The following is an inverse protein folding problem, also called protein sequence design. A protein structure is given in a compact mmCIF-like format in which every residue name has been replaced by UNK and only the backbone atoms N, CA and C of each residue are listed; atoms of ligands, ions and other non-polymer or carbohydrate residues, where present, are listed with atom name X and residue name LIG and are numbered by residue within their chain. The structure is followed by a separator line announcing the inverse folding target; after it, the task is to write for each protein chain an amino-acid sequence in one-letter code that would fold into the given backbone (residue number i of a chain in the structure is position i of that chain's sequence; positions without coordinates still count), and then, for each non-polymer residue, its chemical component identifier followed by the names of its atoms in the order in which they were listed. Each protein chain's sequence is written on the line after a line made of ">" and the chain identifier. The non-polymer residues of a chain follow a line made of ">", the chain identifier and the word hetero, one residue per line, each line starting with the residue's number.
data_IF_078429794169
#
_entry.id   IF_078429794169
#
_cell.length_a   1.000
_cell.length_b   1.000
_cell.length_c   1.000
_cell.angle_alpha   90.00
_cell.angle_beta   90.00
_cell.angle_gamma   90.00
#
_symmetry.space_group_name_H-M   'P 1'
#
loop_
_entity.id
_entity.type
_entity.pdbx_description
1 polymer ?
#
# COMPACT_ATOMS: atom_id res chain seq x y z
N UNK A 1 -7.09 -36.90 -30.61
CA UNK A 1 -6.77 -35.72 -30.81
C UNK A 1 -7.61 -34.66 -29.35
N UNK A 2 -9.33 -35.60 -29.17
CA UNK A 2 -9.88 -34.25 -28.22
C UNK A 2 -9.48 -34.58 -26.94
N UNK A 3 -8.93 -35.96 -26.70
CA UNK A 3 -8.57 -36.09 -25.48
C UNK A 3 -7.42 -35.32 -24.76
N UNK A 4 -6.14 -34.94 -25.97
CA UNK A 4 -5.10 -34.48 -25.95
C UNK A 4 -4.83 -32.69 -25.45
N UNK A 5 -5.99 -32.11 -25.78
CA UNK A 5 -6.37 -30.53 -26.35
C UNK A 5 -7.18 -30.68 -25.08
N UNK A 6 -8.47 -31.52 -24.54
CA UNK A 6 -8.46 -31.31 -23.06
C UNK A 6 -7.39 -31.07 -21.82
N UNK A 7 -6.56 -32.30 -21.94
CA UNK A 7 -5.20 -32.10 -20.85
C UNK A 7 -4.48 -30.83 -20.79
N UNK A 8 -4.10 -30.71 -22.21
CA UNK A 8 -3.04 -29.62 -22.35
C UNK A 8 -4.21 -27.80 -21.98
N UNK A 9 -5.36 -28.00 -22.14
CA UNK A 9 -6.05 -27.07 -21.56
C UNK A 9 -6.04 -27.07 -20.13
N UNK A 10 -6.45 -28.20 -19.17
CA UNK A 10 -6.71 -28.26 -17.44
C UNK A 10 -5.06 -27.87 -17.22
N UNK A 11 -3.99 -28.70 -17.95
CA UNK A 11 -2.45 -28.16 -16.83
C UNK A 11 -1.95 -26.51 -16.98
N UNK A 12 -3.03 -25.77 -18.51
CA UNK A 12 -3.06 -24.31 -18.48
C UNK A 12 -3.48 -23.81 -17.61
N UNK A 13 -4.69 -24.17 -17.51
CA UNK A 13 -5.70 -23.40 -16.29
C UNK A 13 -5.15 -24.03 -14.74
N UNK A 14 -4.62 -24.70 -14.98
CA UNK A 14 -3.67 -25.14 -13.15
C UNK A 14 -2.57 -23.95 -12.80
N UNK A 15 -1.54 -24.16 -13.86
CA UNK A 15 -0.75 -22.91 -14.19
C UNK A 15 -1.02 -21.34 -14.08
N UNK A 16 -2.33 -21.23 -15.00
CA UNK A 16 -2.60 -19.99 -14.49
C UNK A 16 -3.31 -19.34 -13.82
N UNK A 17 -3.90 -20.24 -12.37
CA UNK A 17 -4.52 -20.03 -11.14
C UNK A 17 -3.28 -20.54 -10.26
N UNK A 18 -2.17 -20.80 -10.45
CA UNK A 18 -0.93 -20.89 -9.41
C UNK A 18 -0.16 -19.71 -9.99
N UNK A 19 -0.74 -18.84 -10.80
CA UNK A 19 0.40 -17.27 -11.41
C UNK A 19 -0.08 -16.50 -10.48
N UNK A 20 -1.68 -16.40 -10.26
CA UNK A 20 -2.82 -15.60 -9.70
C UNK A 20 -2.56 -15.62 -7.92
N UNK A 21 -1.70 -16.54 -7.23
CA UNK A 21 -1.58 -16.55 -5.84
C UNK A 21 0.02 -15.99 -5.48
N UNK A 22 0.82 -15.85 -6.34
CA UNK A 22 2.12 -15.06 -5.87
C UNK A 22 2.35 -13.66 -6.58
N UNK A 23 1.44 -12.58 -5.54
CA UNK A 23 1.81 -11.18 -5.15
C UNK A 23 1.55 -11.30 -3.98
N UNK A 24 2.00 -11.97 -3.31
CA UNK A 24 2.32 -11.92 -1.82
C UNK A 24 3.67 -10.94 -1.71
N UNK A 25 3.42 -9.67 -1.85
CA UNK A 25 4.35 -8.97 -1.76
C UNK A 25 5.31 -9.17 -0.56
N UNK A 26 6.78 -8.73 -0.85
CA UNK A 26 7.52 -9.70 0.18
C UNK A 26 7.71 -8.54 1.08
N UNK A 27 7.24 -9.52 2.56
CA UNK A 27 7.28 -8.19 3.18
C UNK A 27 8.59 -7.71 3.94
N UNK A 28 8.41 -6.19 3.90
CA UNK A 28 9.41 -5.63 4.21
C UNK A 28 10.54 -5.96 5.47
N UNK A 29 11.83 -5.62 5.20
CA UNK A 29 12.47 -5.94 6.45
C UNK A 29 11.79 -5.30 7.70
N UNK A 30 11.49 -6.26 8.58
CA UNK A 30 11.22 -5.25 9.85
C UNK A 30 12.31 -4.22 10.57
N UNK A 31 13.16 -3.83 10.34
CA UNK A 31 14.05 -2.98 10.27
C UNK A 31 13.58 -1.76 9.33
N UNK A 32 13.61 -1.76 8.64
CA UNK A 32 13.34 -1.27 7.32
C UNK A 32 11.59 -0.92 7.37
N UNK A 33 11.01 -1.18 7.76
CA UNK A 33 9.62 -0.93 7.71
C UNK A 33 9.20 -0.22 8.90
N UNK A 34 9.96 -0.30 9.95
CA UNK A 34 10.14 0.93 11.65
C UNK A 34 10.84 2.38 10.62
N UNK A 35 11.53 2.24 9.97
CA UNK A 35 12.38 3.50 9.90
C UNK A 35 11.29 4.05 8.72
N UNK A 36 10.41 3.39 7.72
CA UNK A 36 9.59 3.70 6.94
C UNK A 36 8.66 4.78 7.38
N UNK A 37 7.85 3.77 8.54
CA UNK A 37 6.60 4.15 9.41
C UNK A 37 7.34 5.50 10.18
N UNK A 38 8.32 5.55 10.59
CA UNK A 38 8.79 6.58 11.49
C UNK A 38 8.87 7.75 10.67
N UNK A 39 9.43 7.91 9.48
CA UNK A 39 9.47 8.99 9.02
C UNK A 39 8.53 9.79 8.13
N UNK A 40 7.63 8.52 7.77
CA UNK A 40 5.89 9.23 7.51
C UNK A 40 5.30 9.42 9.15
N UNK A 41 5.32 9.30 9.81
CA UNK A 41 4.81 9.79 11.17
C UNK A 41 5.20 11.14 11.30
N UNK A 42 6.73 11.50 11.38
CA UNK A 42 7.12 12.81 11.41
C UNK A 42 6.53 13.78 10.54
N UNK A 43 7.30 13.15 9.18
CA UNK A 43 6.42 14.08 7.87
C UNK A 43 5.00 14.33 8.02
N UNK A 44 3.53 14.08 8.66
CA UNK A 44 2.57 13.95 8.64
C UNK A 44 2.34 14.77 10.14
N UNK A 45 3.59 15.21 10.47
CA UNK A 45 3.38 15.72 12.10
C UNK A 45 2.77 14.84 13.12
N UNK A 46 2.58 13.83 13.20
CA UNK A 46 1.97 12.93 14.01
C UNK A 46 3.28 12.33 15.06
N UNK A 47 4.22 12.52 14.58
CA UNK A 47 5.38 12.59 15.90
C UNK A 47 6.10 13.55 15.64
N UNK A 48 6.97 14.06 16.76
CA UNK A 48 8.08 14.77 16.33
C UNK A 48 9.72 14.12 16.08
N UNK A 49 9.00 13.32 16.93
CA UNK A 49 10.66 11.95 16.87
C UNK A 49 10.17 10.71 16.53
N UNK A 50 11.12 9.45 16.27
CA UNK A 50 10.67 7.85 16.15
C UNK A 50 9.98 7.58 17.00
N UNK A 51 8.62 7.03 17.06
CA UNK A 51 7.50 6.66 18.01
C UNK A 51 8.06 5.32 18.21
N UNK A 52 7.94 4.46 16.60
CA UNK A 52 9.35 3.08 16.85
C UNK A 52 10.50 2.83 17.09
N UNK A 53 10.93 1.70 17.31
CA UNK A 53 11.95 1.18 17.67
C UNK A 53 12.24 -0.03 16.93
N UNK A 54 12.99 -0.13 16.11
CA UNK A 54 13.92 -1.33 15.29
C UNK A 54 15.06 -2.16 16.35
N UNK A 55 14.69 -1.76 17.77
CA UNK A 55 15.86 -2.93 19.09
C UNK A 55 14.53 -3.42 19.25
N UNK A 56 13.59 -2.31 20.25
CA UNK A 56 13.06 -3.01 21.42
C UNK A 56 12.03 -1.91 21.94
N UNK A 57 10.74 -2.45 22.51
CA UNK A 57 9.31 -1.36 22.83
C UNK A 57 9.67 -0.41 24.38
N UNK A 58 9.68 0.05 25.27
CA UNK A 58 9.43 1.08 26.62
C UNK A 58 9.92 0.12 27.66
N UNK A 59 9.74 -1.48 27.41
CA UNK A 59 9.58 -2.54 28.42
C UNK A 59 10.97 -3.43 27.91
N UNK A 60 11.58 -3.13 27.09
CA UNK A 60 12.44 -3.96 26.51
C UNK A 60 12.47 -5.59 25.77
N UNK A 61 11.54 -5.21 25.28
CA UNK A 61 10.92 -6.31 24.23
C UNK A 61 11.22 -6.04 23.24
N UNK A 62 12.24 -7.29 22.02
CA UNK A 62 12.55 -6.91 21.21
C UNK A 62 11.38 -6.85 20.10
N UNK A 63 11.90 -6.10 18.60
CA UNK A 63 11.35 -5.98 17.53
C UNK A 63 10.63 -7.51 17.14
N UNK A 64 9.91 -8.01 17.05
CA UNK A 64 9.52 -9.36 16.91
C UNK A 64 9.48 -9.70 14.87
N UNK A 65 10.12 -10.65 15.03
CA UNK A 65 10.34 -11.92 14.17
C UNK A 65 9.59 -12.88 13.83
N UNK A 66 8.16 -12.76 14.68
CA UNK A 66 7.57 -13.91 14.92
C UNK A 66 6.69 -14.31 13.99
N UNK A 67 6.80 -15.72 12.91
CA UNK A 67 5.78 -16.08 11.79
C UNK A 67 4.52 -15.76 12.05
N UNK A 68 3.85 -15.92 13.01
CA UNK A 68 2.74 -15.61 13.34
C UNK A 68 2.00 -13.80 13.11
N UNK A 69 3.32 -13.26 12.60
CA UNK A 69 3.07 -12.23 11.61
C UNK A 69 3.12 -12.18 10.40
N UNK A 70 3.10 -13.41 9.72
CA UNK A 70 3.45 -12.76 8.32
C UNK A 70 2.15 -13.02 7.51
N UNK A 71 2.16 -12.35 6.84
CA UNK A 71 0.52 -12.14 5.83
C UNK A 71 -0.26 -10.74 6.92
N UNK A 72 0.17 -10.76 8.28
CA UNK A 72 -0.20 -9.78 9.09
C UNK A 72 0.07 -7.90 8.76
N UNK A 73 0.45 -7.88 7.33
CA UNK A 73 -0.11 -6.62 6.73
C UNK A 73 0.85 -5.61 7.57
N UNK A 74 2.20 -5.97 7.42
CA UNK A 74 3.14 -5.31 8.10
C UNK A 74 2.86 -4.47 9.40
N UNK A 75 2.50 -5.07 10.29
CA UNK A 75 2.39 -5.01 12.12
C UNK A 75 4.03 -4.73 12.64
N UNK A 76 3.96 -3.20 13.49
CA UNK A 76 5.31 -3.62 13.89
C UNK A 76 4.42 -3.99 15.50
N UNK A 77 5.29 -4.88 16.07
CA UNK A 77 4.91 -5.65 17.23
C UNK A 77 5.88 -6.19 17.84
N UNK A 78 6.21 -6.20 19.10
CA UNK A 78 7.11 -6.29 19.99
C UNK A 78 7.17 -7.75 20.93
N UNK A 79 8.46 -8.48 21.25
CA UNK A 79 7.66 -9.27 21.76
C UNK A 79 7.52 -10.92 21.13
N UNK A 80 7.13 -11.67 22.32
CA UNK A 80 6.43 -13.18 21.76
C UNK A 80 4.75 -13.03 21.71
N UNK A 81 4.00 -13.78 20.88
CA UNK A 81 3.22 -14.17 21.22
C UNK A 81 2.26 -14.58 22.40
N UNK A 82 0.89 -14.39 22.49
CA UNK A 82 0.70 -14.96 23.94
C UNK A 82 -1.09 -14.83 24.00
N UNK A 83 -1.11 -15.26 25.27
CA UNK A 83 -2.75 -15.29 25.45
C UNK A 83 -3.31 -16.73 25.29
N UNK A 84 -4.69 -16.54 25.26
CA UNK A 84 -5.32 -18.00 24.48
C UNK A 84 -4.98 -18.18 22.83
N UNK A 85 -4.49 -19.08 22.84
CA UNK A 85 -4.49 -19.97 21.41
C UNK A 85 -5.85 -20.95 20.95
N UNK A 86 -6.25 -19.79 19.69
CA UNK A 86 -7.45 -20.94 19.47
C UNK A 86 -7.44 -20.55 17.69
N UNK A 87 -7.49 -22.02 16.40
CA UNK A 87 -7.70 -21.78 15.23
C UNK A 87 -6.19 -21.15 14.54
N UNK A 88 -5.48 -22.09 15.49
CA UNK A 88 -3.73 -21.70 14.16
C UNK A 88 -3.19 -20.18 14.97
N UNK A 89 -4.04 -19.31 15.81
CA UNK A 89 -3.84 -17.99 16.17
C UNK A 89 -4.01 -18.03 17.69
N UNK A 90 -2.75 -16.94 18.39
CA UNK A 90 -2.91 -16.30 19.59
C UNK A 90 -4.05 -15.15 19.90
N UNK A 91 -4.44 -14.83 20.70
CA UNK A 91 -5.42 -13.33 20.68
C UNK A 91 -4.39 -12.07 20.78
N UNK A 92 -3.08 -12.39 21.70
CA UNK A 92 -1.91 -10.78 21.61
C UNK A 92 -0.78 -11.50 20.25
N UNK A 93 -0.29 -11.35 19.21
CA UNK A 93 0.50 -11.27 18.42
C UNK A 93 2.04 -10.89 18.94
N UNK A 94 1.66 -10.25 20.69
CA UNK A 94 2.66 -9.87 21.22
C UNK A 94 2.03 -8.33 22.37
N UNK A 95 3.29 -7.14 22.06
CA UNK A 95 3.11 -5.79 22.68
C UNK A 95 3.32 -4.80 22.19
N UNK A 96 2.51 -3.91 21.91
CA UNK A 96 2.95 -2.54 21.68
C UNK A 96 3.98 -1.63 22.21
N UNK A 97 4.30 -0.41 21.36
CA UNK A 97 5.72 0.15 21.64
C UNK A 97 5.78 0.45 23.15
N UNK A 98 4.53 1.28 23.52
CA UNK A 98 3.83 0.78 25.07
C UNK A 98 3.61 -0.11 26.01
N UNK A 99 3.98 -1.40 25.64
CA UNK A 99 3.77 -2.48 26.09
C UNK A 99 2.81 -2.89 26.85
N UNK A 100 1.36 -2.40 25.74
CA UNK A 100 0.04 -3.20 26.19
C UNK A 100 -0.12 -4.45 25.21
N UNK A 101 -0.77 -5.23 25.29
CA UNK A 101 -0.71 -6.52 24.58
C UNK A 101 -1.58 -5.80 23.13
N UNK A 102 -0.82 -6.40 21.80
CA UNK A 102 -1.26 -5.81 21.09
C UNK A 102 -2.15 -7.52 20.00
N UNK A 103 -3.44 -6.79 20.38
CA UNK A 103 -4.59 -7.49 19.36
C UNK A 103 -4.79 -8.20 18.26
N UNK A 104 -4.96 -9.55 18.14
CA UNK A 104 -5.15 -10.11 16.93
C UNK A 104 -6.54 -9.83 16.22
N UNK A 105 -6.64 -9.05 15.07
CA UNK A 105 -8.27 -8.83 14.40
C UNK A 105 -8.39 -10.23 13.79
N UNK A 106 -7.65 -10.90 13.54
CA UNK A 106 -7.84 -12.48 12.91
C UNK A 106 -8.33 -13.15 14.30
N UNK A 107 -8.01 -13.20 15.35
CA UNK A 107 -8.49 -14.19 16.82
C UNK A 107 -10.30 -13.77 16.45
N UNK A 108 -11.20 -14.76 16.69
CA UNK A 108 -11.77 -15.20 16.76
C UNK A 108 -12.80 -13.81 17.62
N UNK A 109 -14.30 -13.20 17.39
CA UNK A 109 -14.82 -12.44 18.34
C UNK A 109 -15.41 -13.43 19.69
N UNK A 110 -15.05 -12.95 21.30
CA UNK A 110 -15.76 -13.36 21.95
C UNK A 110 -16.73 -14.01 22.06
N UNK A 111 -17.74 -13.16 21.52
CA UNK A 111 -19.29 -13.37 21.27
C UNK A 111 -19.83 -12.90 19.87
N UNK A 112 -20.16 -14.06 19.46
CA UNK A 112 -20.71 -13.84 17.97
C UNK A 112 -22.21 -13.72 17.96
N UNK A 113 -23.30 -12.74 18.22
CA UNK A 113 -24.20 -13.13 18.41
C UNK A 113 -24.87 -12.66 17.04
N UNK A 114 -26.80 -12.79 16.54
CA UNK A 114 -27.29 -12.45 15.76
C UNK A 114 -27.29 -10.96 15.42
N UNK A 115 -26.95 -10.30 16.17
CA UNK A 115 -27.19 -8.70 15.87
C UNK A 115 -25.66 -8.24 15.34
N UNK A 116 -25.84 -7.22 14.39
CA UNK A 116 -24.87 -6.83 14.03
C UNK A 116 -23.84 -5.80 14.92
N UNK A 117 -22.78 -5.71 14.49
CA UNK A 117 -21.74 -5.12 15.52
C UNK A 117 -22.00 -3.67 15.95
N UNK A 118 -22.12 -3.19 14.76
CA UNK A 118 -22.38 -1.39 14.43
C UNK A 118 -23.69 -1.49 15.64
N UNK A 119 -24.35 -2.11 15.93
CA UNK A 119 -25.58 -1.89 16.82
C UNK A 119 -25.15 -2.10 18.41
N UNK A 120 -23.74 -2.37 18.45
CA UNK A 120 -24.16 -2.41 19.97
C UNK A 120 -23.07 -1.18 20.52
N UNK A 121 -23.24 -1.42 21.98
CA UNK A 121 -22.86 -0.37 23.10
C UNK A 121 -21.84 0.33 22.81
N UNK A 122 -21.10 0.61 22.11
CA UNK A 122 -19.47 0.93 21.82
C UNK A 122 -19.13 2.23 23.01
N UNK A 123 -17.97 1.71 23.34
CA UNK A 123 -17.84 3.07 24.50
C UNK A 123 -16.85 4.30 23.70
N UNK A 124 -17.36 5.29 23.80
CA UNK A 124 -16.75 6.48 23.35
C UNK A 124 -15.43 7.02 24.25
N UNK A 125 -14.04 7.18 23.64
CA UNK A 125 -12.62 7.91 24.31
C UNK A 125 -12.37 6.61 25.39
N UNK A 126 -11.84 5.26 24.64
CA UNK A 126 -11.98 4.42 25.49
C UNK A 126 -10.77 4.49 26.82
N UNK A 127 -9.37 5.10 26.54
CA UNK A 127 -8.34 5.49 27.39
C UNK A 127 -9.27 6.45 28.55
N UNK A 128 -10.11 7.13 28.61
CA UNK A 128 -10.47 8.11 29.61
C UNK A 128 -11.80 7.51 30.12
N UNK A 129 -12.30 6.56 29.39
CA UNK A 129 -13.72 6.43 29.89
C UNK A 129 -13.72 5.73 31.31
N UNK A 130 -14.30 5.84 31.77
CA UNK A 130 -14.23 5.36 33.26
C UNK A 130 -14.74 3.36 33.25
N UNK A 131 -15.05 3.76 32.32
CA UNK A 131 -15.94 1.74 32.02
C UNK A 131 -14.71 1.29 31.67
N UNK A 132 -13.56 2.10 30.40
CA UNK A 132 -12.57 1.16 29.74
C UNK A 132 -11.00 1.11 30.12
N UNK A 133 -10.80 2.40 30.95
CA UNK A 133 -9.72 2.92 31.50
C UNK A 133 -8.51 1.51 32.21
N UNK A 134 -9.44 0.92 32.88
CA UNK A 134 -8.71 0.22 33.69
C UNK A 134 -8.62 -1.47 32.35
N UNK A 135 -8.89 -1.20 31.45
CA UNK A 135 -9.26 -2.99 30.58
C UNK A 135 -7.91 -2.72 30.53
N UNK A 136 -6.67 -4.15 30.53
CA UNK A 136 -5.40 -4.62 30.53
C UNK A 136 -5.13 -4.30 28.97
N UNK A 137 -5.58 -3.76 28.01
CA UNK A 137 -5.40 -3.85 27.01
C UNK A 137 -4.86 -2.76 26.66
N UNK A 138 -5.01 -1.56 27.42
CA UNK A 138 -4.63 -0.01 27.40
C UNK A 138 -4.01 0.63 28.74
N UNK A 139 -3.55 -0.55 29.78
CA UNK A 139 -2.97 -0.16 30.85
C UNK A 139 -1.89 0.78 30.85
N UNK A 140 -1.13 0.36 29.73
CA UNK A 140 0.19 1.30 29.49
C UNK A 140 0.09 2.67 28.60
N UNK A 141 -0.70 2.42 28.22
CA UNK A 141 -0.83 3.28 26.47
C UNK A 141 -0.85 5.31 27.16
N UNK A 142 -0.44 5.70 26.22
CA UNK A 142 -0.76 7.27 26.39
C UNK A 142 -1.88 7.62 25.52
N UNK A 143 -2.24 7.37 24.87
CA UNK A 143 -3.38 7.42 23.61
C UNK A 143 -2.95 8.62 22.88
N UNK A 144 -1.66 8.31 22.23
CA UNK A 144 -0.72 9.20 21.39
C UNK A 144 -1.98 9.37 20.11
N UNK A 145 -2.41 8.84 19.33
CA UNK A 145 -2.93 8.24 18.24
C UNK A 145 -4.11 8.71 18.31
N UNK A 146 -5.18 8.70 19.73
CA UNK A 146 -6.83 8.50 19.68
C UNK A 146 -7.11 10.13 19.22
N UNK A 147 -8.51 10.36 18.92
CA UNK A 147 -9.06 10.72 19.02
C UNK A 147 -8.83 11.71 17.75
N UNK A 148 -7.98 11.24 16.54
CA UNK A 148 -7.45 11.55 15.51
C UNK A 148 -8.34 11.67 14.36
N UNK A 149 -9.30 12.58 13.83
CA UNK A 149 -10.00 12.24 12.66
C UNK A 149 -9.46 12.01 11.25
N UNK A 150 -8.41 12.42 11.10
CA UNK A 150 -7.68 11.99 10.13
C UNK A 150 -7.24 9.90 9.80
N UNK A 151 -7.42 9.45 11.02
CA UNK A 151 -7.60 8.12 10.69
C UNK A 151 -9.18 7.60 10.35
N UNK A 152 -10.38 8.35 10.24
CA UNK A 152 -11.42 7.77 10.58
C UNK A 152 -11.75 6.78 8.85
N UNK A 153 -11.13 7.45 7.90
CA UNK A 153 -11.26 6.68 7.28
C UNK A 153 -10.85 5.11 6.92
N UNK A 154 -9.77 5.04 7.20
CA UNK A 154 -8.65 3.96 7.50
C UNK A 154 -9.12 2.91 8.98
N UNK A 155 -9.75 3.88 9.80
CA UNK A 155 -10.77 2.99 10.62
C UNK A 155 -12.35 2.20 9.80
N UNK A 156 -12.75 2.83 9.08
CA UNK A 156 -14.14 2.53 8.67
C UNK A 156 -13.92 1.42 7.65
N UNK A 157 -12.72 1.75 6.66
CA UNK A 157 -12.33 0.05 6.29
C UNK A 157 -11.98 -1.16 6.95
N UNK A 158 -11.17 -0.64 7.86
CA UNK A 158 -11.18 -1.53 8.67
C UNK A 158 -12.35 -2.60 9.27
N UNK A 159 -13.18 -1.82 9.64
CA UNK A 159 -14.53 -2.44 10.28
C UNK A 159 -15.53 -2.71 9.62
N UNK A 160 -14.66 -2.79 8.33
CA UNK A 160 -15.88 -3.30 7.02
C UNK A 160 -14.99 -4.80 6.81
N UNK A 161 -13.73 -4.42 6.70
CA UNK A 161 -12.52 -5.57 6.99
C UNK A 161 -13.04 -6.78 7.94
N UNK A 162 -13.29 -6.47 8.76
CA UNK A 162 -13.78 -7.49 10.03
C UNK A 162 -15.14 -7.79 10.01
N UNK A 163 -16.10 -7.13 9.54
CA UNK A 163 -17.24 -7.32 9.42
C UNK A 163 -17.66 -9.11 8.26
N UNK A 164 -18.76 -9.66 9.26
CA UNK A 164 -19.03 -10.89 8.57
C UNK A 164 -19.73 -10.33 7.02
N UNK A 165 -19.63 -11.13 6.23
CA UNK A 165 -20.93 -11.03 5.09
C UNK A 165 -21.73 -12.17 5.26
N UNK A 166 -22.89 -11.42 5.05
CA UNK A 166 -24.17 -12.16 4.41
C UNK A 166 -25.16 -11.62 2.97
N UNK A 167 -25.50 -12.94 2.54
CA UNK A 167 -25.60 -12.89 1.34
C UNK A 167 -25.07 -11.92 0.10
N UNK A 168 -23.83 -12.09 0.45
CA UNK A 168 -23.26 -11.17 -0.19
C UNK A 168 -22.86 -9.76 0.08
N UNK A 169 -23.41 -9.03 1.51
CA UNK A 169 -23.08 -7.99 1.76
C UNK A 169 -22.40 -7.61 3.29
N UNK A 170 -21.96 -6.83 3.52
CA UNK A 170 -21.22 -6.38 4.36
C UNK A 170 -22.09 -6.11 5.73
N UNK A 171 -22.17 -6.89 6.60
CA UNK A 171 -23.49 -7.19 7.89
C UNK A 171 -23.38 -6.32 9.05
N UNK A 172 -21.83 -6.38 9.59
CA UNK A 172 -21.64 -6.18 10.91
C UNK A 172 -21.56 -4.62 10.49
N UNK A 173 -20.98 -3.91 9.79
CA UNK A 173 -20.52 -2.64 9.51
C UNK A 173 -20.98 -2.29 7.78
N UNK A 174 -22.41 -2.01 7.99
CA UNK A 174 -22.44 -1.97 6.23
C UNK A 174 -22.56 -0.58 6.20
N UNK A 175 -21.99 0.06 4.47
CA UNK A 175 -21.57 0.80 4.32
C UNK A 175 -22.65 2.56 4.93
N UNK A 176 -23.87 2.35 3.85
CA UNK A 176 -24.60 3.24 4.02
C UNK A 176 -25.13 3.82 6.11
N UNK A 177 -24.45 3.20 6.84
CA UNK A 177 -24.33 3.20 8.18
C UNK A 177 -23.16 3.80 9.12
N UNK A 178 -21.90 3.03 8.39
CA UNK A 178 -20.59 4.05 8.86
C UNK A 178 -20.82 5.44 8.82
N UNK A 179 -20.99 6.22 8.47
CA UNK A 179 -21.47 7.43 8.42
C UNK A 179 -22.40 7.88 9.59
N UNK A 180 -22.95 7.09 10.55
CA UNK A 180 -23.69 6.98 11.58
C UNK A 180 -22.86 7.71 12.75
N UNK A 181 -21.21 7.42 12.60
CA UNK A 181 -20.66 7.92 14.13
C UNK A 181 -19.34 8.02 13.62
N UNK A 182 -18.81 9.52 14.16
CA UNK A 182 -17.11 9.56 13.92
C UNK A 182 -16.37 8.17 14.93
N UNK A 183 -15.94 7.44 14.05
CA UNK A 183 -15.42 6.15 14.70
C UNK A 183 -14.22 6.62 14.77
N UNK A 184 -13.59 7.95 15.02
CA UNK A 184 -11.88 8.08 15.17
C UNK A 184 -12.54 8.26 16.44
N UNK A 185 -13.46 8.34 17.72
CA UNK A 185 -13.49 8.53 18.93
C UNK A 185 -13.62 7.41 19.37
N UNK A 186 -13.89 6.22 18.80
CA UNK A 186 -14.69 4.91 19.28
C UNK A 186 -13.10 3.68 19.54
N UNK A 187 -12.17 3.93 18.86
CA UNK A 187 -10.88 3.44 18.38
C UNK A 187 -9.98 3.82 19.52
N UNK A 188 -9.46 2.93 20.37
CA UNK A 188 -8.42 3.20 20.81
C UNK A 188 -7.00 2.87 19.89
N UNK A 189 -6.11 3.93 19.14
CA UNK A 189 -5.21 3.61 18.35
C UNK A 189 -4.02 2.50 19.39
N UNK A 190 -3.31 1.89 18.84
CA UNK A 190 -2.12 1.11 19.10
C UNK A 190 -1.22 1.71 18.43
N UNK A 191 -1.21 1.82 16.77
CA UNK A 191 -0.60 1.29 16.11
C UNK A 191 -1.01 2.22 14.70
N UNK A 192 -0.44 3.53 14.86
CA UNK A 192 -1.16 4.55 13.68
C UNK A 192 -0.91 3.97 11.83
N UNK A 193 -1.95 3.52 11.19
CA UNK A 193 -1.57 3.34 10.07
C UNK A 193 -0.12 4.48 9.17
N UNK A 194 -0.10 4.05 8.54
CA UNK A 194 0.92 4.09 7.29
C UNK A 194 1.03 4.04 5.94
N UNK A 195 1.65 4.59 5.35
CA UNK A 195 1.84 3.67 3.75
C UNK A 195 2.24 2.67 3.46
N UNK A 196 3.01 2.01 4.39
CA UNK A 196 4.08 0.45 4.31
C UNK A 196 3.51 -0.41 5.69
N UNK A 197 2.47 0.53 6.19
CA UNK A 197 2.02 -0.70 7.28
C UNK A 197 0.61 -0.47 8.21
N UNK A 198 -0.07 -1.42 7.94
CA UNK A 198 -1.56 -1.36 8.74
C UNK A 198 -1.17 -0.43 10.20
N UNK A 199 -2.16 0.14 10.02
CA UNK A 199 -2.50 0.26 11.82
C UNK A 199 -3.14 -0.87 12.41
N UNK A 200 -3.30 -0.85 13.83
CA UNK A 200 -4.20 -1.22 14.68
C UNK A 200 -4.66 -0.17 15.81
N UNK A 201 -6.00 -0.77 16.04
CA UNK A 201 -6.76 -0.48 17.24
C UNK A 201 -7.55 -1.58 17.71
N UNK A 202 -8.37 -1.08 18.99
CA UNK A 202 -9.21 -1.39 19.94
C UNK A 202 -10.86 -0.49 20.32
N UNK A 203 -11.91 -1.13 20.28
CA UNK A 203 -12.96 -0.83 20.50
C UNK A 203 -13.58 -1.92 21.49
N UNK A 204 -14.18 -1.04 22.39
CA UNK A 204 -15.25 -1.76 23.58
C UNK A 204 -16.54 -1.27 23.45
N UNK A 205 -17.20 -2.76 23.67
CA UNK A 205 -18.76 -2.36 23.85
C UNK A 205 -18.88 -3.03 25.20
N UNK A 206 -20.23 -2.05 25.70
CA UNK A 206 -20.74 -2.94 27.25
C UNK A 206 -22.13 -3.85 26.59
N UNK A 207 -22.26 -5.24 26.98
CA UNK A 207 -23.13 -5.86 27.16
C UNK A 207 -24.47 -5.47 28.11
N UNK A 208 -25.13 -6.04 28.26
CA UNK A 208 -26.67 -5.77 28.36
C UNK A 208 -26.64 -6.37 30.31
N UNK A 209 -25.73 -7.00 30.64
CA UNK A 209 -25.29 -7.50 31.63
C UNK A 209 -23.86 -7.04 32.80
N UNK A 210 -23.58 -5.76 31.85
CA UNK A 210 -22.82 -4.60 32.34
C UNK A 210 -21.35 -5.58 31.63
N UNK A 211 -20.65 -6.67 31.66
CA UNK A 211 -19.83 -6.95 30.89
C UNK A 211 -18.94 -6.10 29.69
N UNK A 212 -17.75 -5.62 29.97
CA UNK A 212 -16.89 -5.34 28.88
C UNK A 212 -16.19 -6.22 28.16
N UNK A 213 -16.57 -5.74 27.08
CA UNK A 213 -15.99 -6.47 25.87
C UNK A 213 -15.44 -5.84 24.98
N UNK A 214 -14.32 -6.58 23.85
CA UNK A 214 -13.53 -5.31 22.75
C UNK A 214 -13.65 -6.16 21.37
N UNK A 215 -13.73 -5.17 20.86
CA UNK A 215 -13.13 -5.73 19.24
C UNK A 215 -11.64 -5.46 18.68
N UNK A 216 -11.12 -6.01 17.87
CA UNK A 216 -9.58 -5.41 17.35
C UNK A 216 -9.94 -5.12 15.92
N UNK A 217 -9.93 -3.97 15.95
CA UNK A 217 -9.84 -2.86 14.76
C UNK A 217 -8.19 -2.83 13.65
N UNK A 218 -8.16 -3.77 12.48
CA UNK A 218 -7.33 -2.83 11.97
C UNK A 218 -7.51 -2.02 11.29
N UNK A 219 -6.53 -0.89 10.74
CA UNK A 219 -6.55 -0.02 10.57
C UNK A 219 -6.09 -0.11 9.05
N UNK A 220 -6.72 0.08 7.91
CA UNK A 220 -6.26 0.43 6.91
C UNK A 220 -5.33 1.36 6.70
N UNK A 221 -3.72 1.10 5.65
CA UNK A 221 -3.04 2.05 5.25
C UNK A 221 -3.53 3.00 4.89
N UNK A 222 -3.37 4.66 5.06
CA UNK A 222 -3.52 5.74 4.41
C UNK A 222 -2.74 5.42 3.07
N UNK A 223 -3.91 6.31 2.10
CA UNK A 223 -3.64 5.96 0.64
C UNK A 223 -1.94 6.56 1.03
N UNK A 224 -0.80 6.31 0.11
CA UNK A 224 0.45 7.03 0.14
C UNK A 224 -0.50 8.22 -0.53
N UNK A 225 -0.21 9.40 0.30
CA UNK A 225 -0.21 10.44 -0.21
C UNK A 225 0.57 11.17 -0.98
N UNK A 226 -0.03 11.34 -2.54
CA UNK A 226 0.77 11.43 -3.46
C UNK A 226 2.01 11.81 -3.17
N UNK A 227 2.91 10.66 -3.26
CA UNK A 227 4.50 11.36 -3.02
C UNK A 227 4.74 12.17 -4.14
N UNK A 228 5.17 13.42 -3.48
CA UNK A 228 5.84 14.35 -5.23
C UNK A 228 6.89 12.90 -5.11
N UNK A 229 6.85 12.59 -6.53
CA UNK A 229 7.66 11.24 -6.96
C UNK A 229 8.75 11.68 -6.54
N UNK A 230 9.27 10.41 -5.97
CA UNK A 230 10.85 10.55 -5.28
C UNK A 230 11.99 11.29 -6.13
N UNK A 231 12.42 12.77 -6.06
CA UNK A 231 13.27 12.88 -6.64
C UNK A 231 14.36 11.90 -7.60
N UNK A 232 13.83 11.16 -8.33
CA UNK A 232 14.56 10.39 -9.17
C UNK A 232 15.36 10.82 -10.21
N UNK A 233 15.36 12.50 -10.27
CA UNK A 233 15.81 12.76 -11.68
C UNK A 233 14.27 12.77 -12.82
N UNK A 234 13.84 13.60 -12.91
CA UNK A 234 13.11 13.71 -14.21
C UNK A 234 13.50 14.54 -15.40
N UNK A 235 13.99 12.86 -16.18
CA UNK A 235 14.67 14.04 -17.46
C UNK A 235 14.17 14.57 -18.13
N UNK A 236 13.54 15.87 -18.43
CA UNK A 236 12.33 16.33 -19.75
C UNK A 236 13.54 16.88 -20.90
N UNK A 237 13.01 16.19 -21.68
CA UNK A 237 13.60 15.47 -23.21
C UNK A 237 12.53 16.63 -24.27
N UNK A 238 12.81 17.74 -24.46
CA UNK A 238 11.90 18.32 -25.55
C UNK A 238 12.99 18.85 -27.18
N UNK A 239 12.17 17.79 -27.65
CA UNK A 239 12.72 18.13 -29.37
C UNK A 239 12.14 18.94 -30.20
N UNK A 240 12.39 19.89 -30.57
CA UNK A 240 12.19 20.86 -31.03
C UNK A 240 12.68 20.62 -32.31
N UNK A 241 11.05 20.68 -33.38
CA UNK A 241 11.97 20.75 -35.03
C UNK A 241 11.81 22.31 -35.31
N UNK A 242 12.98 22.80 -35.95
CA UNK A 242 12.96 23.94 -36.31
C UNK A 242 12.61 24.27 -37.19
N UNK A 243 13.01 23.49 -38.14
CA UNK A 243 12.18 23.64 -39.69
C UNK A 243 12.37 22.33 -40.52
N UNK A 244 11.31 22.05 -41.36
CA UNK A 244 11.12 21.38 -42.42
C UNK A 244 11.20 21.70 -43.81
N UNK A 245 11.98 21.39 -44.10
CA UNK A 245 12.36 21.70 -45.68
C UNK A 245 11.91 20.56 -46.62
N UNK A 246 10.74 20.53 -47.39
CA UNK A 246 10.79 19.55 -48.66
C UNK A 246 11.71 19.92 -49.36
N UNK A 247 12.50 18.86 -50.09
CA UNK A 247 13.26 18.85 -51.10
C UNK A 247 12.17 18.64 -52.06
N UNK A 248 12.05 19.21 -53.64
CA UNK A 248 11.61 18.53 -54.89
C UNK A 248 11.90 17.67 -55.52
N UNK A 249 11.51 16.19 -54.95
CA UNK A 249 12.59 14.73 -55.47
C UNK A 249 12.03 15.27 -56.67
N UNK A 250 12.85 14.62 -57.85
CA UNK A 250 12.98 14.58 -59.20
C UNK A 250 11.75 13.89 -60.19
N UNK A 251 11.04 13.62 -60.78
CA UNK A 251 9.53 13.38 -61.27
C UNK A 251 9.42 11.75 -61.32
N UNK A 252 8.43 11.41 -60.50
CA UNK A 252 8.59 9.88 -60.52
C UNK A 252 8.98 9.26 -58.79
N UNK A 253 9.52 10.28 -58.15
CA UNK A 253 9.07 9.83 -56.82
C UNK A 253 8.62 9.97 -55.88
N UNK A 254 8.05 9.24 -54.84
CA UNK A 254 6.68 9.13 -53.76
C UNK A 254 7.54 9.15 -52.61
N UNK A 255 7.48 10.17 -51.88
CA UNK A 255 8.37 10.49 -50.96
C UNK A 255 8.28 11.72 -50.26
N UNK A 256 9.00 12.01 -48.36
CA UNK A 256 8.96 13.51 -48.04
C UNK A 256 10.40 12.92 -47.15
N UNK A 257 11.46 13.62 -47.50
CA UNK A 257 12.35 13.39 -46.85
C UNK A 257 12.16 14.51 -45.82
N UNK A 258 12.83 14.24 -44.53
CA UNK A 258 12.23 15.17 -43.43
C UNK A 258 13.98 14.69 -42.44
N UNK A 259 14.37 15.94 -42.56
CA UNK A 259 15.62 16.10 -41.69
C UNK A 259 15.82 16.85 -40.28
N UNK A 260 15.86 16.18 -39.22
CA UNK A 260 15.68 16.33 -37.73
C UNK A 260 17.13 16.91 -37.61
N UNK A 261 16.88 18.71 -37.18
CA UNK A 261 18.35 19.03 -36.79
C UNK A 261 18.09 18.95 -35.42
N UNK A 262 19.13 17.93 -34.28
CA UNK A 262 18.96 17.99 -33.08
C UNK A 262 20.29 18.42 -32.80
N UNK A 263 20.90 19.75 -33.03
CA UNK A 263 21.91 20.33 -32.78
C UNK A 263 21.76 21.25 -31.43
N UNK A 264 20.25 21.30 -31.15
CA UNK A 264 19.84 22.11 -30.28
C UNK A 264 19.47 21.59 -28.96
N UNK A 265 19.66 19.70 -29.31
CA UNK A 265 18.97 19.61 -27.93
C UNK A 265 20.15 19.61 -26.16
N UNK A 266 18.91 20.04 -25.56
CA UNK A 266 19.34 20.63 -24.44
C UNK A 266 19.00 19.14 -23.38
N UNK A 267 19.53 18.62 -22.24
CA UNK A 267 19.20 18.24 -21.35
C UNK A 267 19.42 18.20 -19.74
N UNK A 268 18.44 18.94 -19.06
CA UNK A 268 18.82 18.95 -17.67
C UNK A 268 18.84 18.07 -16.21
N UNK A 269 19.66 17.66 -15.85
CA UNK A 269 19.28 17.16 -14.53
C UNK A 269 19.70 17.89 -13.37
N UNK A 270 18.37 18.19 -12.30
CA UNK A 270 18.13 19.10 -11.19
C UNK A 270 18.80 20.05 -11.39
N UNK A 271 18.14 21.08 -12.74
CA UNK A 271 18.62 22.23 -13.34
C UNK A 271 19.84 22.60 -13.78
N UNK A 272 20.56 21.56 -13.38
CA UNK A 272 22.07 21.53 -14.41
C UNK A 272 22.01 20.65 -15.69
N UNK A 273 22.74 21.67 -17.00
CA UNK A 273 23.26 20.73 -17.88
C UNK A 273 24.05 19.96 -18.54
N UNK A 274 23.01 18.77 -19.04
CA UNK A 274 23.59 17.90 -18.90
C UNK A 274 24.00 17.39 -20.28
N UNK A 275 25.57 16.71 -20.67
CA UNK A 275 26.30 16.35 -22.08
C UNK A 275 25.20 15.24 -22.44
N UNK A 276 24.56 15.07 -23.79
CA UNK A 276 23.78 14.12 -24.08
C UNK A 276 25.36 13.66 -25.19
N UNK A 277 25.50 12.21 -24.76
CA UNK A 277 26.58 11.63 -25.65
C UNK A 277 25.86 10.23 -26.50
N UNK A 278 25.71 10.79 -27.64
CA UNK A 278 24.64 9.54 -28.68
C UNK A 278 25.47 8.64 -29.00
N UNK A 279 24.86 7.23 -28.51
CA UNK A 279 25.93 5.99 -28.15
C UNK A 279 25.63 5.45 -29.90
N UNK A 280 26.44 4.63 -30.74
CA UNK A 280 26.35 3.85 -31.41
C UNK A 280 25.63 2.63 -31.52
N UNK A 281 24.69 2.53 -32.76
CA UNK A 281 23.60 1.25 -33.11
C UNK A 281 24.98 0.51 -33.98
N UNK A 282 24.95 -0.42 -33.78
CA UNK A 282 25.10 -1.70 -34.65
C UNK A 282 23.96 -2.89 -35.09
N UNK A 283 23.98 -3.31 -36.13
CA UNK A 283 23.05 -3.74 -37.12
C UNK A 283 23.13 -5.43 -36.52
N UNK A 284 22.41 -6.44 -36.62
CA UNK A 284 22.52 -7.79 -35.90
C UNK A 284 23.67 -8.54 -37.10
N UNK A 285 24.47 -7.85 -38.22
CA UNK A 285 25.31 -8.44 -38.93
C UNK A 285 26.64 -7.50 -38.22
N UNK A 286 26.71 -6.90 -37.41
CA UNK A 286 28.08 -6.40 -36.57
C UNK A 286 28.58 -5.21 -37.65
N UNK A 287 27.76 -4.43 -38.39
CA UNK A 287 27.99 -3.50 -39.20
C UNK A 287 27.67 -2.31 -38.50
N UNK A 288 28.78 -1.03 -38.72
CA UNK A 288 29.22 0.28 -37.68
C UNK A 288 28.45 1.22 -38.78
N UNK A 289 27.90 1.89 -38.28
CA UNK A 289 27.28 3.02 -39.13
C UNK A 289 27.81 4.37 -38.25
N UNK A 290 28.57 5.10 -39.67
CA UNK A 290 29.20 6.11 -39.17
C UNK A 290 28.24 7.46 -38.48
N UNK A 291 27.50 7.85 -37.58
CA UNK A 291 27.06 8.94 -37.12
C UNK A 291 27.86 10.56 -37.38
N UNK A 292 27.86 10.51 -38.98
CA UNK A 292 28.30 12.24 -39.24
C UNK A 292 27.00 12.63 -39.37
N UNK A 293 26.77 13.49 -38.50
CA UNK A 293 26.10 14.95 -38.89
C UNK A 293 24.45 14.21 -38.91
N UNK A 294 23.34 14.41 -37.76
CA UNK A 294 21.98 14.68 -38.28
C UNK A 294 21.42 14.31 -38.87
N UNK A 295 21.28 13.03 -39.62
CA UNK A 295 20.64 12.73 -40.38
C UNK A 295 20.09 10.98 -40.36
N UNK A 296 18.62 11.12 -39.69
CA UNK A 296 17.88 10.42 -39.55
C UNK A 296 16.93 9.93 -40.93
N UNK A 297 17.05 8.65 -41.75
CA UNK A 297 15.98 8.71 -42.70
C UNK A 297 15.12 7.75 -42.54
N UNK A 298 13.80 7.53 -42.19
CA UNK A 298 13.10 6.68 -42.28
C UNK A 298 12.03 6.52 -43.86
N UNK A 299 12.11 5.35 -44.02
CA UNK A 299 11.44 5.21 -45.34
C UNK A 299 9.45 4.62 -44.71
N UNK A 300 8.47 5.65 -45.34
CA UNK A 300 7.27 5.67 -44.77
C UNK A 300 6.47 5.01 -45.75
N UNK A 301 5.92 3.70 -45.99
CA UNK A 301 5.06 2.84 -46.72
C UNK A 301 3.38 3.67 -46.50
N UNK A 302 2.99 4.50 -47.43
CA UNK A 302 2.03 4.65 -47.21
C UNK A 302 0.79 4.03 -48.17
N UNK A 303 -0.16 3.63 -47.26
CA UNK A 303 -1.20 2.45 -47.62
C UNK A 303 -2.42 3.75 -48.22
N UNK A 304 -3.01 3.64 -49.55
CA UNK A 304 -4.36 4.55 -49.75
C UNK A 304 -5.28 3.68 -49.57
N UNK A 305 -6.57 3.82 -48.81
CA UNK A 305 -7.34 3.44 -49.25
C UNK A 305 -8.60 5.00 -49.03
N UNK A 306 -9.21 4.86 -50.54
CA UNK A 306 -10.43 5.74 -50.45
C UNK A 306 -11.43 4.91 -51.13
N UNK A 307 -12.15 4.75 -50.55
CA UNK A 307 -14.00 4.39 -50.38
C UNK A 307 -14.24 5.75 -51.21
N UNK A 308 -14.91 5.54 -52.02
CA UNK A 308 -16.15 6.53 -53.57
C UNK A 308 -15.18 8.00 -53.62
#
# INVERSE_FOLDING_TARGET
>A
MKKVVLFIVVIGYLILHCSIVAAAGEDIPRPELVRLANEELIRKGLSRTDYFSDIENDAGKPLSTNPHLEGMRNLIVYGDPHGTFSQDRYRYLGYTMENDPFTNYLFRNDATGNVPLIDRNWQIHPKINSNTENMPQLENSRGRFNDNPDFEESIREGLKLISRIRNGEIYDFPEHRLDEREWYKYVHVYQPPTSVSWGSGIMFHMTSDGRIWYQSIPLAPLEPDELPPPDTGSINASLRVVNVTPERLADGERGVRVTLDSSGSTAVLNDENVAITARRYFDDFGNEYPTTNNTFVFPLTMHSRVHL
#
